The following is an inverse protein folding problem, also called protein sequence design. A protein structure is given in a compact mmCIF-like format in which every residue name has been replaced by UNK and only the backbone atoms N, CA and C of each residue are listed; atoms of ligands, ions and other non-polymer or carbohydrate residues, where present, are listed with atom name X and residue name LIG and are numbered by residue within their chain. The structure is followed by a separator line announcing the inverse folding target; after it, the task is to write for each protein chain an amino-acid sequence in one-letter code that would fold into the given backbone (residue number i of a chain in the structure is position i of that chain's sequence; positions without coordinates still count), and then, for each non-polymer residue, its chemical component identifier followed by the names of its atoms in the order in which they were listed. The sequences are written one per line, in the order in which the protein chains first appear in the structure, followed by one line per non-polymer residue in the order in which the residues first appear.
data_IF_230198189072
#
_entry.id   IF_230198189072
#
_cell.length_a   1.000
_cell.length_b   1.000
_cell.length_c   1.000
_cell.angle_alpha   90.00
_cell.angle_beta   90.00
_cell.angle_gamma   90.00
#
_symmetry.space_group_name_H-M   'P 1'
#
loop_
_entity.id
_entity.type
_entity.pdbx_description
1 polymer ?
#
# COMPACT_ATOMS: atom_id res chain seq x y z
N UNK A 1 -1.70 -12.37 -13.26
CA UNK A 1 -0.19 -11.30 -13.04
C UNK A 1 -0.79 -9.58 -13.07
N UNK A 2 -0.24 -9.06 -12.26
CA UNK A 2 -0.65 -7.49 -12.09
C UNK A 2 -0.11 -7.14 -13.86
N UNK A 3 0.75 -7.58 -14.57
CA UNK A 3 1.19 -7.36 -15.89
C UNK A 3 -0.34 -7.56 -16.71
N UNK A 4 -0.78 -8.43 -16.38
CA UNK A 4 -2.57 -8.51 -17.20
C UNK A 4 -3.24 -7.79 -17.48
N UNK A 5 -3.53 -7.22 -15.88
CA UNK A 5 -4.57 -6.26 -15.36
C UNK A 5 -4.21 -5.01 -16.28
N UNK A 6 -2.88 -4.75 -16.21
CA UNK A 6 -2.14 -3.32 -16.61
C UNK A 6 -2.57 -3.49 -18.35
N UNK A 7 -2.47 -4.48 -18.85
CA UNK A 7 -2.61 -4.97 -20.53
C UNK A 7 -4.59 -4.73 -20.92
N UNK A 8 -5.28 -4.80 -20.13
CA UNK A 8 -6.81 -5.10 -19.71
C UNK A 8 -7.58 -3.94 -19.46
N UNK A 9 -7.01 -2.60 -18.62
CA UNK A 9 -7.17 -1.54 -18.53
C UNK A 9 -7.85 -1.75 -16.89
N UNK A 10 -7.61 -2.44 -16.52
CA UNK A 10 -8.12 -2.60 -15.55
C UNK A 10 -8.44 -1.34 -14.52
N UNK A 11 -9.39 -1.52 -13.58
CA UNK A 11 -9.47 -0.35 -12.55
C UNK A 11 -8.71 -0.32 -11.53
N UNK A 12 -8.53 1.11 -11.06
CA UNK A 12 -7.26 0.88 -9.43
C UNK A 12 -7.60 -0.14 -8.52
N UNK A 13 -8.91 -0.08 -8.07
CA UNK A 13 -9.43 -1.22 -7.49
C UNK A 13 -9.20 -2.58 -7.68
N UNK A 14 -9.41 -2.77 -8.89
CA UNK A 14 -8.65 -3.93 -9.40
C UNK A 14 -7.55 -4.74 -9.06
N UNK A 15 -6.75 -3.60 -9.93
CA UNK A 15 -5.05 -3.86 -9.48
C UNK A 15 -4.84 -3.55 -7.77
N UNK A 16 -5.50 -3.00 -7.32
CA UNK A 16 -5.05 -2.81 -5.57
C UNK A 16 -5.98 -4.69 -4.78
N UNK A 17 -6.64 -4.92 -5.45
CA UNK A 17 -6.96 -5.94 -5.14
C UNK A 17 -6.08 -7.35 -5.55
N UNK A 18 -5.62 -7.56 -6.42
CA UNK A 18 -4.50 -7.68 -7.17
C UNK A 18 -2.85 -8.12 -6.15
N UNK A 19 -2.65 -6.92 -5.90
CA UNK A 19 -1.58 -6.58 -5.16
C UNK A 19 -1.74 -6.85 -3.80
N UNK A 20 -2.56 -6.58 -2.98
CA UNK A 20 -3.26 -7.03 -2.30
C UNK A 20 -2.90 -8.90 -2.03
N UNK A 21 -3.33 -9.44 -2.96
CA UNK A 21 -3.22 -11.04 -3.05
C UNK A 21 -2.02 -11.07 -3.25
N UNK A 22 -1.11 -10.82 -3.86
CA UNK A 22 -0.25 -10.93 -4.28
C UNK A 22 1.30 -10.70 -2.85
N UNK A 23 0.34 -10.06 -1.48
CA UNK A 23 1.24 -9.65 -0.51
C UNK A 23 1.75 -8.05 -0.36
N UNK A 24 1.54 -7.50 -1.29
CA UNK A 24 2.02 -5.92 -1.24
C UNK A 24 1.10 -5.45 0.41
N UNK A 25 2.02 -4.78 0.77
CA UNK A 25 1.74 -4.00 2.05
C UNK A 25 0.85 -2.71 1.42
N UNK A 26 0.22 -1.89 2.22
CA UNK A 26 -0.36 -0.78 1.93
C UNK A 26 1.06 0.10 2.99
N UNK A 27 0.53 1.58 2.14
CA UNK A 27 1.39 2.80 2.80
C UNK A 27 1.31 2.64 4.35
N UNK A 28 0.26 2.37 5.04
CA UNK A 28 -0.18 2.43 6.21
C UNK A 28 0.10 1.50 7.33
N UNK A 29 -0.24 0.24 6.63
CA UNK A 29 1.31 -0.92 7.43
C UNK A 29 2.32 -0.81 7.07
N UNK A 30 3.22 -0.08 6.17
CA UNK A 30 4.18 0.00 6.20
C UNK A 30 4.74 0.94 6.91
N UNK A 31 4.02 2.34 6.46
CA UNK A 31 4.56 3.13 7.84
C UNK A 31 4.32 2.93 9.20
N UNK A 32 3.31 1.83 9.90
CA UNK A 32 3.22 1.59 11.72
C UNK A 32 4.53 0.60 11.35
N UNK A 33 4.81 -0.14 10.37
CA UNK A 33 6.24 -1.39 10.50
C UNK A 33 7.54 -0.31 11.00
N UNK A 34 7.49 0.85 9.70
CA UNK A 34 8.61 1.85 10.03
C UNK A 34 8.73 2.73 11.24
N UNK A 35 7.30 2.86 11.80
CA UNK A 35 7.23 3.46 12.73
C UNK A 35 7.80 2.58 14.24
N UNK A 36 7.40 1.42 14.45
CA UNK A 36 7.70 0.37 15.80
C UNK A 36 9.10 0.05 15.42
N UNK A 37 9.92 0.03 13.80
CA UNK A 37 11.55 0.50 14.06
C UNK A 37 12.39 1.77 14.52
N UNK A 38 11.28 2.61 14.91
CA UNK A 38 11.96 4.22 15.18
C UNK A 38 12.11 4.58 13.52
N UNK A 39 12.07 4.58 12.86
CA UNK A 39 12.07 5.15 11.57
C UNK A 39 12.01 6.53 11.22
N UNK A 40 10.27 6.04 11.56
CA UNK A 40 9.41 7.60 11.33
C UNK A 40 8.10 7.36 12.55
N UNK A 41 7.37 8.22 12.79
CA UNK A 41 6.44 8.03 13.99
C UNK A 41 5.11 7.84 14.00
N UNK A 42 4.31 7.54 14.77
CA UNK A 42 2.95 6.79 14.33
C UNK A 42 1.93 8.23 13.90
N UNK A 43 2.53 9.38 14.77
CA UNK A 43 1.65 11.19 13.55
C UNK A 43 2.38 11.25 12.67
N UNK A 44 3.57 11.35 12.09
CA UNK A 44 3.60 11.09 10.55
C UNK A 44 3.15 10.40 9.62
N UNK A 45 3.30 8.79 10.19
CA UNK A 45 2.48 7.74 9.36
C UNK A 45 0.62 8.02 9.34
N UNK A 46 0.02 8.43 10.16
CA UNK A 46 -1.06 9.15 10.46
C UNK A 46 -1.50 10.65 9.18
N UNK A 47 -0.72 11.38 9.66
CA UNK A 47 -0.63 12.60 8.97
C UNK A 47 -0.47 12.30 7.19
N UNK A 48 0.15 11.49 6.88
CA UNK A 48 1.02 11.04 5.15
C UNK A 48 -0.10 9.89 4.68
N UNK A 49 -1.02 9.09 5.42
CA UNK A 49 -1.99 8.45 4.79
C UNK A 49 -3.48 9.01 4.97
N UNK A 50 -3.31 9.77 5.74
CA UNK A 50 -4.94 10.54 5.60
C UNK A 50 -5.43 11.61 4.89
N UNK A 51 -4.65 11.81 4.08
CA UNK A 51 -4.40 13.13 3.18
C UNK A 51 -4.72 12.47 1.77
#
# INVERSE_FOLDING_TARGET
TIKDLIMKSATADDIEKEARRAGMMTMFEDGIFKAVQGITTIEEVMRVTRE
#
